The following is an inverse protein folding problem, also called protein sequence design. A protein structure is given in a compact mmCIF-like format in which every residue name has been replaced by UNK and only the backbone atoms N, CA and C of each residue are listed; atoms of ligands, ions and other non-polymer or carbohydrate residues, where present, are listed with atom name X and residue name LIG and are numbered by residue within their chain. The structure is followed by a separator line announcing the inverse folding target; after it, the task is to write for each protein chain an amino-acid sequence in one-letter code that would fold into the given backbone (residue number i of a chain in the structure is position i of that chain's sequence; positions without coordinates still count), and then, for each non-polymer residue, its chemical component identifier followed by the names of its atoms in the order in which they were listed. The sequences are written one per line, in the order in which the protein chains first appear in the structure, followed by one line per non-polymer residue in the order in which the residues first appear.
data_IF_304824765061
#
_entry.id   IF_304824765061
#
_cell.length_a   1.000
_cell.length_b   1.000
_cell.length_c   1.000
_cell.angle_alpha   90.00
_cell.angle_beta   90.00
_cell.angle_gamma   90.00
#
_symmetry.space_group_name_H-M   'P 1'
#
loop_
_entity.id
_entity.type
_entity.pdbx_description
1 polymer ?
#
# COMPACT_ATOMS: atom_id res chain seq x y z
N UNK A 1 13.80 -4.73 42.30
CA UNK A 1 14.59 -6.03 41.51
C UNK A 1 12.96 -6.00 40.48
N UNK A 2 11.90 -6.12 41.14
CA UNK A 2 10.47 -6.07 40.18
C UNK A 2 10.16 -5.30 39.49
N UNK A 3 10.59 -3.93 39.81
CA UNK A 3 10.79 -2.33 39.26
C UNK A 3 11.51 -2.30 37.68
N UNK A 4 12.61 -2.87 38.35
CA UNK A 4 13.91 -2.77 37.10
C UNK A 4 13.74 -4.07 35.95
N UNK A 5 12.50 -4.81 36.28
CA UNK A 5 12.44 -6.09 35.22
C UNK A 5 11.45 -5.37 34.64
N UNK A 6 10.51 -4.23 35.20
CA UNK A 6 9.29 -3.57 34.56
C UNK A 6 9.83 -2.76 33.42
N UNK A 7 10.67 -1.61 34.10
CA UNK A 7 11.68 -0.80 32.63
C UNK A 7 12.31 -1.54 31.73
N UNK A 8 12.97 -2.74 32.00
CA UNK A 8 13.58 -3.03 30.63
C UNK A 8 12.74 -3.73 29.99
N UNK A 9 11.50 -4.66 30.47
CA UNK A 9 9.88 -5.24 29.95
C UNK A 9 9.47 -3.67 28.69
N UNK A 10 9.14 -2.58 29.65
CA UNK A 10 8.47 -0.98 28.68
C UNK A 10 9.43 -0.90 27.75
N UNK A 11 10.99 -0.78 27.89
CA UNK A 11 11.74 -0.70 26.89
C UNK A 11 11.96 -1.19 25.78
N UNK A 12 11.98 -2.63 25.78
CA UNK A 12 11.73 -3.78 24.91
C UNK A 12 10.50 -3.38 23.56
N UNK A 13 9.23 -2.82 24.63
CA UNK A 13 8.53 -2.82 23.65
C UNK A 13 7.80 -1.27 22.91
N UNK A 14 9.08 -0.78 22.87
CA UNK A 14 9.21 0.53 22.37
C UNK A 14 10.18 0.47 20.88
N UNK A 15 11.16 -0.02 20.96
CA UNK A 15 12.35 -0.74 19.74
C UNK A 15 11.42 -1.37 18.65
N UNK A 16 10.24 -2.13 18.61
CA UNK A 16 9.51 -2.15 17.47
C UNK A 16 8.06 -1.68 16.77
N UNK A 17 8.35 -0.39 17.25
CA UNK A 17 6.93 0.36 16.76
C UNK A 17 7.67 1.74 15.80
N UNK A 18 8.99 0.76 15.20
CA UNK A 18 9.54 2.13 14.17
C UNK A 18 9.43 0.79 12.78
N UNK A 19 8.42 -0.27 12.97
CA UNK A 19 8.49 -0.54 12.04
C UNK A 19 7.36 0.24 10.76
N UNK A 20 8.49 0.91 9.96
CA UNK A 20 7.63 1.86 8.74
C UNK A 20 6.20 1.76 8.23
N UNK A 21 5.21 3.03 9.17
CA UNK A 21 3.93 2.62 8.95
C UNK A 21 3.56 3.32 7.27
N UNK A 22 4.44 3.29 6.34
CA UNK A 22 4.06 3.59 4.85
C UNK A 22 4.46 2.84 3.96
N UNK A 23 4.13 2.41 2.88
CA UNK A 23 5.32 1.79 1.54
C UNK A 23 5.66 2.66 1.21
N UNK A 24 7.13 2.45 0.87
CA UNK A 24 7.62 3.40 0.59
C UNK A 24 7.65 3.76 -0.55
N UNK A 25 7.75 4.94 -1.51
CA UNK A 25 7.49 4.96 -2.79
C UNK A 25 7.83 4.54 -3.75
N UNK A 26 9.40 3.87 -4.06
CA UNK A 26 9.94 3.56 -4.73
C UNK A 26 9.62 1.86 -5.08
N UNK A 27 9.07 1.23 -3.65
CA UNK A 27 8.33 -0.25 -4.08
C UNK A 27 6.92 -0.04 -5.13
N UNK A 28 6.19 1.33 -5.36
CA UNK A 28 5.49 0.93 -6.21
C UNK A 28 6.03 1.37 -7.76
N UNK A 29 7.21 1.75 -8.25
CA UNK A 29 8.21 1.87 -9.39
C UNK A 29 8.75 0.67 -9.66
N UNK A 30 9.03 -0.12 -8.27
CA UNK A 30 9.80 -1.46 -8.62
C UNK A 30 8.56 -2.40 -8.81
N UNK A 31 7.31 -2.27 -8.34
CA UNK A 31 6.28 -3.64 -8.75
C UNK A 31 5.89 -3.14 -10.25
N UNK A 32 5.51 -1.79 -10.78
CA UNK A 32 5.91 -1.30 -12.25
C UNK A 32 6.70 -2.51 -13.16
N UNK A 33 8.14 -1.81 -12.40
CA UNK A 33 8.62 -2.36 -13.54
C UNK A 33 8.80 -3.70 -13.55
N UNK A 34 8.26 -4.63 -12.48
CA UNK A 34 8.11 -5.67 -12.87
C UNK A 34 7.39 -6.42 -13.92
N UNK A 35 6.30 -6.15 -13.68
CA UNK A 35 5.18 -6.02 -14.55
C UNK A 35 5.24 -5.37 -16.03
N UNK A 36 6.72 -4.43 -16.56
CA UNK A 36 6.95 -3.81 -17.71
C UNK A 36 7.99 -4.94 -18.34
N UNK A 37 8.58 -5.14 -17.05
CA UNK A 37 9.50 -6.58 -17.42
C UNK A 37 9.06 -7.90 -18.49
N UNK A 38 7.43 -8.43 -17.84
CA UNK A 38 6.58 -9.30 -17.96
C UNK A 38 6.17 -8.79 -19.47
N UNK A 39 5.54 -7.89 -19.64
CA UNK A 39 4.91 -7.19 -21.00
C UNK A 39 5.96 -6.78 -22.21
N UNK A 40 6.76 -7.56 -21.95
CA UNK A 40 8.09 -7.20 -23.55
C UNK A 40 8.01 -5.51 -23.31
N UNK A 41 7.90 -5.72 -25.48
CA UNK A 41 7.52 -4.25 -26.01
C UNK A 41 6.34 -3.65 -25.71
N UNK A 42 5.31 -4.23 -25.16
CA UNK A 42 3.86 -3.83 -25.14
C UNK A 42 3.56 -3.14 -24.17
N UNK A 43 2.91 -2.43 -24.43
CA UNK A 43 1.44 -1.85 -23.00
C UNK A 43 0.92 -1.68 -22.04
N UNK A 44 1.02 -1.47 -20.64
CA UNK A 44 0.15 -1.93 -19.70
C UNK A 44 -0.98 -0.63 -19.33
N UNK A 45 -2.04 -0.98 -19.81
CA UNK A 45 -3.08 0.34 -19.65
C UNK A 45 -3.55 -0.08 -17.68
N UNK A 46 -3.57 0.56 -16.54
CA UNK A 46 -4.44 0.86 -15.96
C UNK A 46 -5.21 1.59 -15.61
N UNK A 47 -6.91 1.22 -15.44
CA UNK A 47 -7.96 2.28 -15.09
C UNK A 47 -7.96 2.35 -13.54
N UNK A 48 -8.34 3.47 -13.42
CA UNK A 48 -8.67 3.27 -11.69
C UNK A 48 -10.03 3.00 -11.76
N UNK A 49 -10.75 2.60 -10.76
CA UNK A 49 -12.08 2.48 -10.45
C UNK A 49 -12.70 3.63 -10.11
N UNK A 50 -14.16 4.05 -10.76
CA UNK A 50 -14.58 5.25 -10.59
C UNK A 50 -15.88 5.12 -10.47
N UNK A 51 -16.53 3.44 -10.25
CA UNK A 51 -18.12 3.43 -10.29
C UNK A 51 -18.67 3.58 -9.28
N UNK A 52 -20.27 3.68 -8.71
CA UNK A 52 -20.52 4.07 -7.46
C UNK A 52 -20.29 2.72 -7.28
N UNK A 53 -19.99 3.25 -5.78
CA UNK A 53 -20.12 1.11 -4.57
C UNK A 53 -21.98 0.76 -4.52
N UNK A 54 -21.17 -0.40 -4.39
CA UNK A 54 -22.56 -0.71 -3.73
C UNK A 54 -22.89 -0.50 -2.17
N UNK A 55 -24.39 -0.96 -1.83
CA UNK A 55 -25.22 -0.12 -0.51
C UNK A 55 -24.61 -0.71 0.72
N UNK A 56 -23.83 -1.95 0.49
CA UNK A 56 -22.99 -3.10 1.25
C UNK A 56 -21.66 -3.00 1.92
N UNK A 57 -21.27 -1.91 0.84
CA UNK A 57 -19.76 -1.53 0.53
C UNK A 57 -20.16 -0.43 2.14
N UNK A 58 -18.70 -0.55 2.82
CA UNK A 58 -18.05 0.92 3.65
C UNK A 58 -17.24 1.24 2.92
N UNK A 59 -17.41 2.54 2.73
CA UNK A 59 -16.51 3.91 1.93
C UNK A 59 -15.91 3.34 0.67
N UNK A 60 -14.93 3.98 0.13
CA UNK A 60 -14.55 3.69 -1.41
C UNK A 60 -13.57 2.76 -1.24
N UNK A 61 -13.37 1.58 -2.25
CA UNK A 61 -12.39 0.50 -2.17
C UNK A 61 -11.99 0.90 -3.77
N UNK A 62 -10.48 1.10 -3.98
CA UNK A 62 -9.91 1.10 -5.34
C UNK A 62 -9.91 -0.23 -5.86
N UNK A 63 -9.80 0.00 -7.20
CA UNK A 63 -9.25 -1.39 -8.09
C UNK A 63 -8.12 -1.70 -7.39
N UNK A 64 -7.89 -3.38 -7.06
CA UNK A 64 -6.58 -3.95 -5.99
C UNK A 64 -5.78 -3.82 -6.95
N UNK A 65 -5.49 -3.95 -8.42
CA UNK A 65 -4.11 -3.79 -9.28
C UNK A 65 -3.78 -2.43 -9.35
N UNK A 66 -4.83 -1.02 -9.37
CA UNK A 66 -4.11 0.00 -9.75
C UNK A 66 -3.96 0.72 -7.98
N UNK A 67 -4.35 0.12 -7.34
CA UNK A 67 -4.03 0.47 -5.69
C UNK A 67 -2.54 -0.31 -5.68
N UNK A 68 -2.54 -1.92 -6.13
CA UNK A 68 -1.12 -2.08 -5.72
C UNK A 68 0.11 -1.55 -6.47
N UNK A 69 -0.32 -1.12 -7.73
CA UNK A 69 0.98 -0.33 -8.77
C UNK A 69 0.97 0.81 -8.22
N UNK A 70 0.13 1.46 -7.23
CA UNK A 70 0.36 3.09 -7.82
C UNK A 70 0.10 3.20 -5.92
N UNK A 71 -0.44 2.58 -5.17
CA UNK A 71 -0.90 3.24 -4.01
C UNK A 71 -1.65 4.45 -4.06
N UNK A 72 -2.29 4.97 -4.74
CA UNK A 72 -3.30 6.14 -5.01
C UNK A 72 -4.83 5.72 -4.60
N UNK A 73 -5.21 5.59 -3.17
CA UNK A 73 -6.25 4.96 -2.42
C UNK A 73 -7.30 5.65 -3.37
N UNK A 74 -7.68 7.03 -3.35
CA UNK A 74 -8.61 7.63 -3.59
C UNK A 74 -8.46 8.74 -5.15
N UNK A 75 -8.01 8.19 -6.20
CA UNK A 75 -7.74 8.52 -7.40
C UNK A 75 -9.05 8.25 -8.47
N UNK A 76 -9.62 8.81 -9.02
CA UNK A 76 -10.62 8.85 -9.22
C UNK A 76 -10.36 8.98 -11.26
N UNK A 77 -11.27 8.35 -12.41
CA UNK A 77 -11.35 9.00 -13.61
C UNK A 77 -9.66 8.60 -14.41
N UNK A 78 -9.06 7.91 -13.46
CA UNK A 78 -7.69 7.83 -13.89
C UNK A 78 -6.76 6.92 -15.37
N UNK A 79 -6.22 6.90 -15.80
CA UNK A 79 -5.59 6.06 -16.82
C UNK A 79 -3.97 6.23 -16.69
N UNK A 80 -3.15 5.15 -15.88
CA UNK A 80 -1.96 4.66 -15.84
C UNK A 80 -1.27 3.92 -17.24
#
# INVERSE_FOLDING_TARGET
KKVILLFALLACSLGTAFAHMGIDPSEFQARRQSVMNAASDGIVLLHSFSGPKSWSESGFRQDSNFFYLTGLENLHAAIL
#
